data_IF_424159152151
#
_entry.id   IF_424159152151
#
_cell.length_a   1.000
_cell.length_b   1.000
_cell.length_c   1.000
_cell.angle_alpha   90.00
_cell.angle_beta   90.00
_cell.angle_gamma   90.00
#
_symmetry.space_group_name_H-M   'P 1'
#
loop_
_entity.id
_entity.type
_entity.pdbx_description
1 polymer ?
#
# COMPACT_ATOMS: atom_id res chain seq x y z
N UNK A 1 -4.43 24.16 41.11
CA UNK A 1 -3.87 23.58 42.26
C UNK A 1 -5.00 22.75 43.03
N UNK A 2 -4.64 21.31 42.69
CA UNK A 2 -5.44 20.46 43.23
C UNK A 2 -5.03 19.30 42.34
N UNK A 3 -4.08 18.17 42.82
CA UNK A 3 -3.24 17.30 42.37
C UNK A 3 -4.11 15.87 42.31
N UNK A 4 -4.11 14.99 41.02
CA UNK A 4 -4.38 13.70 40.85
C UNK A 4 -3.48 12.52 41.18
N UNK A 5 -3.76 11.73 42.53
CA UNK A 5 -3.10 10.77 42.97
C UNK A 5 -3.55 9.86 41.98
N UNK A 6 -2.15 9.17 40.94
CA UNK A 6 -2.74 7.93 40.43
C UNK A 6 -2.00 6.58 41.82
N UNK A 7 -3.33 5.78 42.06
CA UNK A 7 -3.30 4.77 42.89
C UNK A 7 -3.05 3.30 41.66
N UNK A 8 -2.09 2.73 41.56
CA UNK A 8 -1.74 1.40 41.27
C UNK A 8 -1.83 0.56 41.90
N UNK A 9 -2.94 -0.44 41.74
CA UNK A 9 -3.19 -1.47 42.25
C UNK A 9 -2.58 -3.16 41.63
N UNK A 10 -1.27 -3.44 42.15
CA UNK A 10 -0.82 -5.13 41.61
C UNK A 10 -1.92 -5.61 42.37
N UNK A 11 -2.61 -6.68 41.65
CA UNK A 11 -2.85 -7.53 42.07
C UNK A 11 -2.21 -9.46 41.08
N UNK A 12 -1.37 -9.78 42.56
CA UNK A 12 -0.92 -11.62 41.85
C UNK A 12 -1.84 -12.66 41.75
N UNK A 13 -1.34 -12.87 40.61
CA UNK A 13 -1.98 -14.11 39.91
C UNK A 13 -2.14 -15.34 40.58
N UNK A 14 -2.52 -16.46 41.16
CA UNK A 14 -1.88 -17.73 41.57
C UNK A 14 -2.28 -18.28 40.07
N UNK A 15 -1.88 -19.66 40.12
CA UNK A 15 -2.02 -20.41 39.29
C UNK A 15 -2.91 -21.34 39.65
N UNK A 16 -4.30 -22.08 39.48
CA UNK A 16 -4.87 -23.56 39.55
C UNK A 16 -5.57 -23.34 38.44
N UNK A 17 -5.26 -24.38 37.69
CA UNK A 17 -5.83 -25.29 36.50
C UNK A 17 -7.37 -25.70 36.77
N UNK A 18 -8.17 -25.30 35.66
CA UNK A 18 -9.44 -25.09 35.27
C UNK A 18 -10.66 -24.40 35.84
N UNK A 19 -10.53 -22.76 35.55
CA UNK A 19 -11.28 -21.94 35.96
C UNK A 19 -11.32 -20.96 34.90
N UNK A 20 -12.49 -20.67 34.51
CA UNK A 20 -12.53 -19.60 33.60
C UNK A 20 -12.44 -18.10 34.42
N UNK A 21 -11.74 -17.54 32.85
CA UNK A 21 -11.28 -15.85 34.06
C UNK A 21 -12.38 -15.40 33.84
N UNK A 22 -12.89 -14.55 34.75
CA UNK A 22 -14.00 -13.87 35.35
C UNK A 22 -12.73 -12.39 35.70
N UNK A 23 -12.91 -11.19 35.03
CA UNK A 23 -12.72 -9.95 35.19
C UNK A 23 -13.58 -8.64 35.32
N UNK A 24 -12.91 -8.32 36.42
CA UNK A 24 -14.20 -7.54 37.11
C UNK A 24 -14.20 -6.04 36.63
N UNK A 25 -15.39 -5.45 36.30
CA UNK A 25 -16.04 -4.61 35.47
C UNK A 25 -15.72 -3.44 37.06
N UNK A 26 -14.86 -2.38 36.03
CA UNK A 26 -14.73 -1.27 36.39
C UNK A 26 -15.75 -0.07 35.90
N UNK A 27 -16.66 0.56 36.96
CA UNK A 27 -17.32 1.73 36.43
C UNK A 27 -16.76 2.72 36.68
N UNK A 28 -16.63 3.57 35.37
CA UNK A 28 -16.20 5.12 34.86
C UNK A 28 -16.90 5.69 35.16
N UNK A 29 -17.30 7.18 36.02
CA UNK A 29 -18.17 7.27 36.17
C UNK A 29 -19.24 8.34 34.44
N UNK A 30 -18.88 8.24 33.51
CA UNK A 30 -19.29 8.43 32.28
C UNK A 30 -19.62 7.28 31.40
N UNK A 31 -20.73 6.97 31.14
CA UNK A 31 -21.45 6.10 31.03
C UNK A 31 -21.45 5.30 30.04
N UNK A 32 -19.88 5.18 29.57
CA UNK A 32 -19.19 4.12 28.21
C UNK A 32 -19.17 2.87 28.78
N UNK A 33 -20.10 2.00 28.12
CA UNK A 33 -19.86 0.55 27.79
C UNK A 33 -19.25 0.73 26.69
N UNK A 34 -18.00 0.17 26.79
CA UNK A 34 -16.98 -0.28 25.73
C UNK A 34 -16.95 -1.97 26.46
N UNK A 35 -17.97 -2.34 25.29
CA UNK A 35 -18.17 -4.00 25.62
C UNK A 35 -16.58 -4.59 24.96
N UNK A 36 -16.54 -5.43 25.97
CA UNK A 36 -14.59 -6.63 25.64
C UNK A 36 -15.47 -7.40 24.71
N UNK A 37 -14.92 -7.08 23.53
CA UNK A 37 -15.35 -8.40 22.60
C UNK A 37 -14.43 -8.99 23.15
N UNK A 38 -15.04 -10.38 23.55
CA UNK A 38 -13.98 -11.21 23.72
C UNK A 38 -13.37 -11.90 22.30
N UNK A 39 -12.26 -11.85 21.96
CA UNK A 39 -11.45 -12.58 20.81
C UNK A 39 -11.93 -13.95 20.78
N UNK A 40 -12.44 -14.53 19.69
CA UNK A 40 -13.14 -15.49 19.70
C UNK A 40 -11.53 -16.41 19.13
N UNK A 41 -11.27 -17.25 20.57
CA UNK A 41 -10.00 -17.78 20.33
C UNK A 41 -10.02 -18.65 19.55
N UNK A 42 -11.60 -19.45 19.48
CA UNK A 42 -11.66 -20.64 18.37
C UNK A 42 -10.73 -20.51 16.96
N UNK A 43 -10.23 -19.57 16.94
CA UNK A 43 -9.96 -19.04 14.94
C UNK A 43 -8.28 -19.09 15.47
N UNK A 44 -7.92 -19.44 16.79
CA UNK A 44 -6.16 -19.29 16.88
C UNK A 44 -5.93 -20.63 16.84
N UNK A 45 -4.53 -20.67 15.28
CA UNK A 45 -4.11 -22.04 15.19
C UNK A 45 -2.60 -21.83 15.66
N UNK A 46 -2.19 -22.71 16.21
CA UNK A 46 -1.34 -22.88 16.55
C UNK A 46 -0.26 -24.22 15.57
N UNK A 47 0.82 -23.32 14.34
CA UNK A 47 1.19 -24.35 14.12
C UNK A 47 2.24 -25.38 14.61
N UNK A 48 1.79 -26.31 14.09
CA UNK A 48 2.63 -27.72 14.30
C UNK A 48 2.99 -28.26 12.92
N UNK A 49 2.49 -28.22 11.56
CA UNK A 49 2.38 -28.53 11.00
C UNK A 49 3.36 -27.58 9.75
N UNK A 50 4.08 -27.62 9.53
CA UNK A 50 4.97 -26.45 7.86
C UNK A 50 4.33 -26.96 7.00
N UNK A 51 3.85 -28.19 6.39
CA UNK A 51 3.35 -28.43 5.31
C UNK A 51 2.31 -28.29 5.44
N UNK A 52 1.48 -27.70 6.33
CA UNK A 52 -0.26 -27.59 6.06
C UNK A 52 -0.54 -26.50 4.84
N UNK A 53 -1.23 -27.05 3.85
CA UNK A 53 -1.61 -26.27 2.70
C UNK A 53 -2.47 -24.97 2.92
N UNK A 54 -2.88 -24.66 4.18
CA UNK A 54 -3.24 -23.16 4.31
C UNK A 54 -2.00 -22.25 5.04
N UNK A 55 -1.07 -22.97 4.83
CA UNK A 55 0.27 -21.86 5.14
C UNK A 55 1.14 -21.22 3.55
N UNK A 56 0.64 -22.01 2.36
CA UNK A 56 1.59 -21.88 1.76
C UNK A 56 1.32 -20.38 0.93
N UNK A 57 -0.05 -19.69 0.94
CA UNK A 57 0.14 -18.32 0.56
C UNK A 57 1.22 -17.69 1.39
N UNK A 58 1.49 -17.92 2.38
CA UNK A 58 2.66 -17.20 3.18
C UNK A 58 4.59 -17.94 2.89
N UNK A 59 4.35 -18.78 2.52
CA UNK A 59 5.54 -19.57 2.66
C UNK A 59 6.03 -20.48 0.54
N UNK A 60 4.97 -20.55 0.06
CA UNK A 60 5.25 -21.22 -0.75
C UNK A 60 4.79 -21.05 -2.07
N UNK A 61 3.68 -19.60 -2.11
CA UNK A 61 2.57 -19.16 -3.31
C UNK A 61 3.77 -18.20 -3.41
N UNK A 62 4.44 -17.88 -4.97
CA UNK A 62 5.27 -16.91 -5.62
C UNK A 62 4.00 -15.59 -5.63
N UNK A 63 4.20 -14.66 -5.64
CA UNK A 63 3.52 -13.17 -6.20
C UNK A 63 2.79 -13.63 -7.71
N UNK A 64 2.88 -13.95 -8.63
CA UNK A 64 2.54 -14.50 -9.65
C UNK A 64 1.65 -15.62 -9.94
N UNK A 65 1.61 -16.74 -8.55
CA UNK A 65 0.47 -17.26 -8.12
C UNK A 65 -0.32 -16.86 -7.41
N UNK A 66 0.11 -16.08 -6.43
CA UNK A 66 -1.03 -15.44 -5.48
C UNK A 66 -1.74 -14.03 -6.74
N UNK A 67 -1.77 -13.61 -7.14
CA UNK A 67 -1.78 -12.79 -8.48
C UNK A 67 -3.57 -13.75 -9.25
N UNK A 68 -3.21 -14.94 -9.79
CA UNK A 68 -4.34 -15.49 -10.65
C UNK A 68 -4.60 -14.58 -11.38
N UNK A 69 -3.37 -14.84 -13.07
CA UNK A 69 -3.68 -14.28 -14.04
C UNK A 69 -5.38 -14.52 -14.66
N UNK A 70 -5.81 -15.87 -14.67
CA UNK A 70 -6.91 -16.11 -15.75
C UNK A 70 -8.16 -14.76 -14.67
N UNK A 71 -8.01 -14.88 -13.50
CA UNK A 71 -9.66 -14.42 -12.75
C UNK A 71 -8.94 -13.35 -11.66
N UNK A 72 -8.12 -11.97 -11.88
CA UNK A 72 -7.43 -11.03 -10.90
C UNK A 72 -8.11 -11.02 -10.30
N UNK A 73 -9.49 -10.77 -9.74
CA UNK A 73 -10.07 -10.11 -8.92
C UNK A 73 -10.30 -11.41 -7.80
N UNK A 74 -10.15 -13.29 -8.05
CA UNK A 74 -9.86 -14.11 -7.10
C UNK A 74 -8.67 -14.33 -6.68
N UNK A 75 -7.78 -13.59 -6.76
CA UNK A 75 -6.38 -13.51 -6.86
C UNK A 75 -6.67 -13.28 -4.97
N UNK A 76 -4.87 -13.16 -4.22
CA UNK A 76 -5.11 -12.73 -3.11
C UNK A 76 -3.34 -11.79 -3.53
N UNK A 77 -2.93 -11.15 -2.25
CA UNK A 77 -1.99 -10.70 -2.18
C UNK A 77 -1.62 -10.12 -0.85
N UNK A 78 -0.70 -9.90 0.13
CA UNK A 78 0.15 -10.39 1.29
C UNK A 78 -0.01 -8.92 1.36
N UNK A 79 0.05 -8.53 2.76
CA UNK A 79 -0.26 -7.48 3.44
C UNK A 79 0.62 -7.32 4.71
N UNK A 80 2.18 -6.66 4.65
CA UNK A 80 2.80 -6.77 5.97
C UNK A 80 2.71 -5.99 6.98
N UNK A 81 2.52 -6.40 8.03
CA UNK A 81 2.48 -5.62 9.22
C UNK A 81 1.34 -4.71 9.95
N UNK A 82 1.06 -4.52 10.94
CA UNK A 82 -0.47 -3.89 11.44
C UNK A 82 -0.65 -2.84 10.80
N UNK A 83 -0.22 -1.44 10.49
CA UNK A 83 -0.21 -0.72 9.99
C UNK A 83 -0.84 -0.21 8.39
N UNK A 84 0.02 -1.60 7.69
CA UNK A 84 -0.64 -2.00 6.28
C UNK A 84 -1.51 -2.64 6.07
N UNK A 85 -2.14 -3.74 7.37
CA UNK A 85 -2.89 -4.18 6.98
C UNK A 85 -4.05 -3.43 7.30
N UNK A 86 -4.04 -2.46 8.64
CA UNK A 86 -5.51 -1.84 8.86
C UNK A 86 -5.98 -0.64 8.05
N UNK A 87 -4.65 -0.27 6.67
CA UNK A 87 -5.06 0.76 5.31
C UNK A 87 -5.98 -0.25 4.53
N UNK A 88 -5.56 -1.29 4.48
CA UNK A 88 -6.11 -2.22 3.39
C UNK A 88 -7.53 -2.94 4.12
N UNK A 89 -7.93 -2.98 5.42
CA UNK A 89 -9.24 -3.27 5.90
C UNK A 89 -9.93 -1.60 5.77
N UNK A 90 -9.23 -0.77 5.83
CA UNK A 90 -9.78 0.75 5.67
C UNK A 90 -10.51 1.21 4.21
N UNK A 91 -9.50 0.82 3.47
CA UNK A 91 -9.99 0.55 1.77
C UNK A 91 -10.45 -0.87 1.35
N UNK A 92 -11.52 -1.48 2.63
CA UNK A 92 -12.67 -2.38 2.40
C UNK A 92 -12.01 -3.81 1.67
N UNK A 93 -10.46 -4.02 2.07
CA UNK A 93 -10.35 -5.67 1.54
C UNK A 93 -10.33 -6.65 2.28
N UNK A 94 -10.89 -7.75 1.59
CA UNK A 94 -11.67 -8.92 2.46
C UNK A 94 -10.08 -10.03 3.39
N UNK A 95 -9.79 -9.93 4.48
CA UNK A 95 -8.54 -10.50 4.86
C UNK A 95 -9.36 -12.35 4.63
N UNK A 96 -8.23 -12.85 4.39
CA UNK A 96 -8.82 -14.44 4.00
C UNK A 96 -8.04 -15.23 5.81
N UNK A 97 -6.75 -15.04 5.88
CA UNK A 97 -6.19 -15.49 6.85
C UNK A 97 -5.04 -14.07 7.59
N UNK A 98 -4.58 -14.53 8.50
CA UNK A 98 -4.17 -14.09 9.12
C UNK A 98 -2.30 -15.08 9.47
N UNK A 99 -0.66 -14.46 9.88
CA UNK A 99 -0.06 -15.34 10.24
C UNK A 99 1.27 -13.94 10.89
N UNK A 100 1.26 -14.74 12.27
CA UNK A 100 1.75 -13.96 13.06
C UNK A 100 2.46 -14.39 14.90
N UNK A 101 3.26 -13.55 14.81
CA UNK A 101 4.34 -13.94 16.50
C UNK A 101 2.93 -13.70 17.72
N UNK A 102 3.29 -14.99 18.56
CA UNK A 102 2.05 -15.02 19.89
C UNK A 102 2.32 -13.71 20.44
N UNK A 103 3.56 -13.35 20.34
CA UNK A 103 3.73 -12.04 21.51
C UNK A 103 2.79 -10.89 21.16
N UNK A 104 2.20 -11.03 19.38
CA UNK A 104 1.93 -9.71 19.12
C UNK A 104 -0.01 -10.36 19.44
N UNK A 105 -0.30 -11.17 19.78
CA UNK A 105 -1.93 -11.07 19.89
C UNK A 105 -2.81 -10.53 20.80
N UNK A 106 -2.09 -10.22 21.87
CA UNK A 106 -2.38 -9.36 22.97
C UNK A 106 -1.79 -7.90 22.93
N UNK A 107 -0.90 -7.58 21.60
CA UNK A 107 -0.17 -6.06 21.42
C UNK A 107 -0.19 -5.41 20.46
N UNK A 108 0.14 -5.16 19.56
CA UNK A 108 -0.43 -4.27 18.35
C UNK A 108 -0.78 -5.01 16.87
N UNK A 109 -0.94 -6.32 17.00
CA UNK A 109 -1.96 -7.06 16.46
C UNK A 109 -3.42 -7.12 16.74
N UNK A 110 -3.93 -6.76 17.95
CA UNK A 110 -4.88 -6.67 18.58
C UNK A 110 -5.76 -6.21 17.99
N UNK A 111 -6.01 -4.70 17.56
CA UNK A 111 -6.84 -3.97 17.25
C UNK A 111 -6.65 -4.28 15.22
N UNK A 112 -6.14 -4.99 14.92
CA UNK A 112 -6.62 -6.24 13.59
C UNK A 112 -7.24 -6.99 13.93
N UNK A 113 -6.78 -8.25 15.13
CA UNK A 113 -7.60 -9.48 15.45
C UNK A 113 -9.06 -8.88 15.71
N UNK A 114 -9.51 -7.57 16.30
CA UNK A 114 -10.74 -7.34 16.40
C UNK A 114 -11.44 -6.81 15.16
N UNK A 115 -11.05 -6.46 13.53
CA UNK A 115 -11.49 -6.30 12.89
C UNK A 115 -11.72 -7.38 11.91
N UNK A 116 -10.62 -8.46 11.67
CA UNK A 116 -11.14 -9.40 10.74
C UNK A 116 -11.82 -10.69 10.94
N UNK A 117 -12.58 -10.82 11.71
CA UNK A 117 -13.70 -11.73 12.18
C UNK A 117 -13.33 -12.92 12.39
N UNK A 118 -14.15 -13.91 12.04
CA UNK A 118 -13.74 -15.43 12.02
C UNK A 118 -13.14 -16.31 10.95
N UNK A 119 -12.21 -15.59 10.87
CA UNK A 119 -10.84 -16.19 9.42
C UNK A 119 -9.55 -16.55 10.44
N UNK A 120 -9.06 -18.02 9.61
CA UNK A 120 -8.17 -18.11 10.44
C UNK A 120 -7.00 -17.56 11.26
N UNK A 121 -6.46 -17.69 12.37
CA UNK A 121 -4.83 -16.85 12.50
C UNK A 121 -4.19 -17.69 13.04
N UNK A 122 -3.18 -18.34 12.23
CA UNK A 122 -1.71 -18.55 12.55
C UNK A 122 -0.86 -17.99 13.36
N UNK A 123 -1.07 -18.45 14.33
CA UNK A 123 0.68 -18.43 15.04
C UNK A 123 1.74 -19.28 15.21
N UNK A 124 2.74 -18.49 15.52
CA UNK A 124 4.08 -19.67 16.19
C UNK A 124 4.99 -18.41 17.04
N UNK A 125 5.88 -18.93 17.55
CA UNK A 125 7.08 -18.12 18.03
C UNK A 125 7.99 -17.76 16.66
N UNK A 126 8.46 -16.70 17.02
CA UNK A 126 9.69 -16.46 16.18
C UNK A 126 10.36 -16.64 15.20
N UNK A 127 11.20 -17.51 16.04
CA UNK A 127 11.69 -18.97 15.24
C UNK A 127 11.58 -19.78 14.01
N UNK A 128 10.32 -20.19 14.78
CA UNK A 128 8.79 -21.06 13.92
C UNK A 128 8.58 -20.42 12.62
N UNK A 129 8.17 -18.82 12.78
CA UNK A 129 7.73 -18.49 11.97
C UNK A 129 8.96 -17.86 10.64
N UNK A 130 9.99 -18.00 10.94
CA UNK A 130 10.99 -17.57 10.29
C UNK A 130 11.51 -18.57 9.23
N UNK A 131 11.42 -19.57 9.87
CA UNK A 131 11.56 -21.07 9.03
C UNK A 131 10.78 -21.25 8.50
N UNK A 132 9.26 -20.86 8.65
CA UNK A 132 8.36 -21.55 7.74
C UNK A 132 8.68 -20.10 6.54
N UNK A 133 8.78 -18.82 6.71
CA UNK A 133 8.59 -17.65 5.65
C UNK A 133 9.83 -18.07 4.81
N UNK A 134 10.82 -18.16 5.56
CA UNK A 134 12.23 -18.17 4.89
C UNK A 134 12.58 -17.23 5.28
N UNK A 135 12.23 -15.74 5.93
CA UNK A 135 12.61 -14.59 6.23
C UNK A 135 12.12 -14.54 7.87
N UNK A 136 12.94 -13.14 8.48
CA UNK A 136 12.23 -12.80 9.81
C UNK A 136 11.51 -11.88 9.46
N UNK A 137 10.27 -12.46 10.05
CA UNK A 137 8.74 -11.32 10.51
C UNK A 137 9.18 -10.29 11.36
N UNK A 138 10.09 -9.50 10.82
CA UNK A 138 10.24 -8.11 11.48
C UNK A 138 9.13 -6.92 11.86
N UNK A 139 8.23 -7.15 10.85
CA UNK A 139 6.61 -6.82 11.34
C UNK A 139 5.99 -7.26 11.83
N UNK A 140 5.83 -8.52 12.71
CA UNK A 140 5.14 -9.28 13.47
C UNK A 140 4.23 -9.90 13.06
N UNK A 141 3.62 -9.42 11.64
CA UNK A 141 1.94 -10.15 10.82
C UNK A 141 1.90 -10.06 10.08
N UNK A 142 1.58 -10.66 8.75
CA UNK A 142 1.44 -10.91 7.60
C UNK A 142 -0.38 -11.27 7.87
N UNK A 143 -1.25 -10.51 6.52
CA UNK A 143 -2.59 -10.95 5.86
C UNK A 143 -2.63 -11.27 4.75
N UNK A 144 -2.97 -12.61 4.55
CA UNK A 144 -3.58 -12.72 2.99
C UNK A 144 -4.84 -12.23 3.02
N UNK A 145 -5.12 -11.56 2.00
CA UNK A 145 -6.24 -10.46 1.45
C UNK A 145 -6.71 -10.70 -0.06
N UNK A 146 -7.85 -11.12 -0.47
CA UNK A 146 -8.52 -11.11 -1.37
C UNK A 146 -8.32 -9.87 -2.22
N UNK A 147 -7.74 -9.87 -3.56
CA UNK A 147 -7.69 -8.84 -4.40
C UNK A 147 -9.06 -8.01 -4.67
N UNK A 148 -9.61 -6.81 -5.41
CA UNK A 148 -10.45 -6.30 -5.89
C UNK A 148 -10.62 -6.05 -7.51
N UNK A 149 -11.93 -6.48 -7.74
CA UNK A 149 -11.97 -5.79 -9.47
C UNK A 149 -11.15 -3.98 -9.07
N UNK A 150 -10.60 -4.48 -10.70
CA UNK A 150 -10.07 -2.73 -10.79
C UNK A 150 -11.08 -1.78 -11.31
N UNK A 151 -11.28 -0.57 -11.14
CA UNK A 151 -11.58 0.47 -12.24
C UNK A 151 -11.28 0.36 -13.47
N UNK A 152 -12.22 0.52 -14.47
CA UNK A 152 -11.42 1.33 -15.87
C UNK A 152 -10.83 2.92 -15.63
N UNK A 153 -9.85 3.19 -16.98
CA UNK A 153 -8.76 4.32 -16.60
C UNK A 153 -10.27 5.22 -16.98
N UNK A 154 -11.04 5.35 -17.58
CA UNK A 154 -12.58 6.37 -17.33
C UNK A 154 -12.68 6.45 -16.00
N UNK A 155 -12.93 5.17 -15.31
CA UNK A 155 -13.73 5.58 -14.02
C UNK A 155 -12.90 6.68 -12.87
N UNK A 156 -11.54 5.55 -13.16
CA UNK A 156 -10.62 6.35 -12.62
C UNK A 156 -9.81 7.88 -12.35
N UNK A 157 -10.30 8.38 -13.37
CA UNK A 157 -9.79 9.98 -14.25
C UNK A 157 -11.14 10.59 -14.02
N UNK A 158 -12.34 10.00 -14.06
CA UNK A 158 -13.36 11.19 -13.26
C UNK A 158 -13.44 11.96 -12.31
N UNK A 159 -13.70 13.16 -12.78
CA UNK A 159 -13.64 14.65 -11.35
C UNK A 159 -12.01 14.16 -10.58
N UNK A 160 -11.25 13.78 -11.88
CA UNK A 160 -9.42 14.21 -11.34
C UNK A 160 -9.07 14.88 -12.15
N UNK A 161 -7.83 15.77 -11.95
CA UNK A 161 -7.05 16.65 -12.38
C UNK A 161 -5.12 16.48 -12.11
N UNK A 162 -4.93 15.56 -11.42
CA UNK A 162 -3.34 15.18 -11.42
C UNK A 162 -3.51 14.00 -11.51
N UNK A 163 -2.93 13.00 -12.59
CA UNK A 163 -2.54 11.59 -12.47
C UNK A 163 -1.38 11.76 -13.24
N UNK A 164 -0.56 10.23 -12.40
CA UNK A 164 0.23 9.47 -13.02
C UNK A 164 0.28 8.55 -14.13
N UNK A 165 1.19 8.56 -15.04
CA UNK A 165 1.45 7.46 -15.77
C UNK A 165 2.77 6.37 -15.85
N UNK A 166 2.53 4.89 -15.32
CA UNK A 166 3.87 4.81 -15.28
C UNK A 166 4.27 3.49 -16.41
N UNK A 167 4.82 4.02 -16.92
CA UNK A 167 5.33 3.21 -18.36
C UNK A 167 6.24 2.34 -17.55
N UNK A 168 5.96 1.06 -18.20
CA UNK A 168 6.83 -0.16 -17.99
C UNK A 168 8.19 -0.07 -16.72
N UNK A 169 6.95 0.27 -15.72
CA UNK A 169 8.16 0.09 -14.40
C UNK A 169 8.53 -0.82 -13.55
N UNK A 170 9.59 -1.82 -14.36
CA UNK A 170 9.43 -3.20 -13.39
C UNK A 170 9.71 -3.44 -12.15
N UNK A 171 10.47 -2.60 -11.46
CA UNK A 171 10.61 -2.73 -9.97
C UNK A 171 9.91 -2.46 -9.05
N UNK A 172 9.33 -3.39 -8.63
CA UNK A 172 8.39 -3.96 -7.65
C UNK A 172 8.55 -2.51 -6.27
N UNK A 173 10.00 -2.27 -6.16
CA UNK A 173 10.56 -1.34 -4.94
C UNK A 173 10.28 0.44 -5.40
N UNK A 174 10.30 0.55 -6.78
CA UNK A 174 10.39 1.66 -7.51
C UNK A 174 8.51 2.12 -7.72
N UNK A 175 8.10 1.20 -8.26
CA UNK A 175 6.13 1.58 -7.81
C UNK A 175 5.87 1.43 -6.47
N UNK A 176 5.68 1.10 -5.83
CA UNK A 176 5.79 1.13 -4.27
C UNK A 176 5.78 2.59 -3.64
N UNK A 177 7.28 2.90 -4.24
CA UNK A 177 7.85 4.62 -4.02
C UNK A 177 7.13 5.19 -4.35
N UNK A 178 7.14 5.30 -5.89
CA UNK A 178 6.15 6.30 -6.27
C UNK A 178 5.08 6.09 -6.18
N UNK A 179 4.26 5.54 -5.44
CA UNK A 179 2.86 5.21 -5.29
C UNK A 179 2.42 6.03 -3.95
N UNK A 180 3.77 6.08 -3.03
CA UNK A 180 3.96 6.79 -2.03
C UNK A 180 3.81 7.97 -1.92
N UNK A 181 4.89 8.76 -2.68
CA UNK A 181 5.23 9.64 -3.21
C UNK A 181 3.85 10.58 -4.06
N UNK A 182 3.20 9.33 -4.60
CA UNK A 182 2.11 9.76 -5.38
C UNK A 182 0.35 10.48 -4.34
N UNK A 183 0.64 9.27 -3.71
CA UNK A 183 -0.21 9.45 -2.82
C UNK A 183 0.35 10.64 -1.17
N UNK A 184 1.19 11.21 -1.27
CA UNK A 184 1.74 12.42 0.12
C UNK A 184 1.92 13.82 -0.79
N UNK A 185 1.52 13.75 -2.42
CA UNK A 185 2.16 14.70 -2.54
C UNK A 185 1.33 15.87 -4.05
N UNK A 186 -0.16 15.00 -3.54
CA UNK A 186 -1.22 15.98 -4.10
C UNK A 186 -1.59 15.12 -5.72
N UNK A 187 -1.51 13.85 -5.95
CA UNK A 187 -1.81 13.26 -7.47
C UNK A 187 -3.11 11.85 -6.79
N UNK A 188 -3.40 12.31 -7.77
CA UNK A 188 -4.99 11.80 -7.71
C UNK A 188 -5.11 10.28 -8.03
N UNK A 189 -4.55 10.26 -9.36
CA UNK A 189 -4.68 8.90 -9.22
C UNK A 189 -2.87 8.00 -9.71
N UNK A 190 -2.61 6.53 -10.04
CA UNK A 190 -1.83 6.20 -10.54
C UNK A 190 -2.41 4.91 -12.07
N UNK A 191 -1.99 5.28 -13.30
CA UNK A 191 -1.93 4.27 -14.36
C UNK A 191 -0.60 3.63 -14.60
N UNK A 192 -0.91 2.50 -15.28
CA UNK A 192 0.30 1.49 -15.05
C UNK A 192 -0.19 0.96 -16.46
N UNK A 193 1.04 0.94 -17.49
CA UNK A 193 1.05 0.31 -18.84
C UNK A 193 1.53 -1.29 -18.53
N UNK A 194 1.05 -2.18 -19.63
CA UNK A 194 1.36 -3.45 -19.52
C UNK A 194 3.05 -3.10 -19.27
N UNK A 195 3.67 -4.05 -18.19
CA UNK A 195 4.98 -4.37 -18.13
C UNK A 195 5.10 -3.53 -16.94
N UNK A 196 4.50 -3.12 -15.93
CA UNK A 196 4.80 -2.80 -14.82
C UNK A 196 4.92 -3.74 -14.00
N UNK A 197 5.54 -3.51 -12.36
CA UNK A 197 5.25 -4.51 -12.02
C UNK A 197 3.81 -3.93 -11.28
N UNK A 198 3.30 -5.45 -10.21
CA UNK A 198 1.76 -5.00 -9.72
C UNK A 198 1.91 -4.43 -8.22
N UNK A 199 1.10 -3.39 -8.08
CA UNK A 199 1.37 -2.51 -6.76
C UNK A 199 1.29 -3.47 -5.72
N UNK A 200 0.00 -4.41 -5.72
CA UNK A 200 -0.28 -5.19 -4.56
C UNK A 200 1.14 -6.51 -4.28
N UNK A 201 1.82 -6.38 -5.61
CA UNK A 201 3.15 -7.52 -5.18
C UNK A 201 3.76 -6.94 -3.62
N UNK A 202 3.90 -7.55 -2.63
CA UNK A 202 4.15 -7.55 -1.36
C UNK A 202 5.74 -6.69 -1.24
N UNK A 203 6.42 -6.96 -2.04
CA UNK A 203 7.30 -5.44 -1.91
C UNK A 203 7.25 -4.37 -2.31
N UNK A 204 5.94 -3.88 -3.58
CA UNK A 204 5.27 -2.84 -3.34
C UNK A 204 4.28 -2.25 -2.05
N UNK A 205 3.60 -3.15 -1.90
CA UNK A 205 2.62 -3.29 -0.63
C UNK A 205 3.57 -2.26 0.63
N UNK A 206 4.44 -3.46 0.45
CA UNK A 206 5.57 -2.98 2.16
C UNK A 206 6.58 -1.54 1.72
N UNK A 207 7.15 -1.12 0.66
CA UNK A 207 7.64 -0.09 0.63
C UNK A 207 6.67 1.17 -0.09
N UNK A 208 5.35 0.97 -0.32
CA UNK A 208 4.83 2.35 -0.41
C UNK A 208 3.90 2.12 1.20
N UNK A 209 4.64 1.25 2.25
CA UNK A 209 3.90 1.65 3.35
C UNK A 209 2.67 1.39 3.65
N UNK A 210 1.94 0.28 2.41
CA UNK A 210 0.11 0.31 2.68
C UNK A 210 -0.22 1.68 1.68
N UNK A 211 0.20 2.82 1.49
CA UNK A 211 -0.04 4.16 0.62
C UNK A 211 -1.49 3.23 -0.98
N UNK A 212 -0.84 2.46 -1.47
CA UNK A 212 -1.51 1.29 -2.43
C UNK A 212 -2.94 1.70 -1.74
N UNK A 213 -3.62 1.42 -0.97
CA UNK A 213 -4.42 1.39 -0.48
C UNK A 213 -5.03 2.52 -0.44
N UNK A 214 -4.64 3.77 -0.24
CA UNK A 214 -5.14 5.30 0.19
C UNK A 214 -5.06 6.23 -1.75
N UNK A 215 -4.43 5.23 -2.24
CA UNK A 215 -4.86 6.66 -3.74
C UNK A 215 -5.25 5.15 -4.83
N UNK A 216 -6.21 5.72 -5.37
CA UNK A 216 -6.79 4.75 -6.81
C UNK A 216 -5.43 4.68 -7.75
N UNK A 217 -5.88 3.69 -8.27
CA UNK A 217 -4.71 2.89 -9.16
C UNK A 217 -5.16 1.53 -10.35
N UNK A 218 -5.05 1.61 -11.34
CA UNK A 218 -5.53 0.67 -12.22
C UNK A 218 -4.17 0.23 -13.51
N UNK A 219 -4.39 -0.72 -14.01
CA UNK A 219 -3.95 -0.59 -15.02
C UNK A 219 -4.36 -0.49 -16.37
N UNK A 220 -3.64 -0.13 -17.84
CA UNK A 220 -4.30 0.80 -19.30
C UNK A 220 -4.20 -0.72 -19.90
N UNK A 221 -4.83 -0.87 -20.85
CA UNK A 221 -4.44 -1.95 -21.60
C UNK A 221 -3.10 -1.59 -22.71
N UNK A 222 -3.14 -0.27 -22.96
CA UNK A 222 -1.61 0.00 -23.98
C UNK A 222 -1.38 0.96 -22.86
N UNK A 223 -0.08 1.93 -23.49
CA UNK A 223 0.21 2.99 -23.87
C UNK A 223 -0.45 3.67 -24.22
N UNK A 224 -1.64 3.58 -24.83
CA UNK A 224 -2.85 4.42 -25.63
C UNK A 224 -2.37 5.96 -24.88
N UNK A 225 -2.11 7.26 -25.07
CA UNK A 225 -2.28 8.39 -24.79
C UNK A 225 -3.22 9.32 -25.11
N UNK A 226 -4.16 8.69 -26.25
CA UNK A 226 -5.40 9.00 -26.86
C UNK A 226 -6.49 9.22 -25.96
N UNK A 227 -6.97 7.98 -25.11
CA UNK A 227 -7.53 7.87 -24.39
C UNK A 227 -7.45 9.02 -23.34
N UNK A 228 -6.08 9.08 -22.69
CA UNK A 228 -5.76 9.75 -21.51
C UNK A 228 -6.49 11.54 -21.87
N UNK A 229 -5.93 11.86 -23.28
CA UNK A 229 -6.16 13.27 -23.89
C UNK A 229 -7.40 13.40 -24.26
N UNK A 230 -8.46 12.09 -24.83
CA UNK A 230 -9.60 12.33 -24.97
C UNK A 230 -11.14 12.81 -23.58
N UNK A 231 -9.89 12.40 -22.29
CA UNK A 231 -10.31 12.45 -20.65
C UNK A 231 -10.30 14.31 -20.29
N UNK A 232 -9.66 14.61 -21.75
CA UNK A 232 -9.08 16.38 -21.07
C UNK A 232 -7.99 16.30 -20.41
N UNK A 233 -6.78 15.66 -20.32
CA UNK A 233 -5.65 15.64 -19.97
C UNK A 233 -4.87 16.51 -20.58
N UNK A 234 -3.88 17.68 -20.55
CA UNK A 234 -2.81 17.49 -20.97
C UNK A 234 -1.67 16.52 -20.30
N UNK A 235 -0.85 16.00 -21.44
CA UNK A 235 0.55 15.06 -20.77
C UNK A 235 1.72 15.53 -20.96
N UNK A 236 2.45 14.89 -20.18
CA UNK A 236 3.65 15.43 -19.87
C UNK A 236 5.02 14.24 -19.67
N UNK A 237 5.33 14.04 -20.72
CA UNK A 237 6.23 13.48 -20.27
C UNK A 237 8.01 13.85 -19.92
N UNK A 238 8.20 12.74 -18.93
CA UNK A 238 9.37 12.95 -17.98
C UNK A 238 10.72 12.58 -18.79
N UNK A 239 11.67 13.16 -19.28
CA UNK A 239 12.25 13.30 -20.00
C UNK A 239 13.44 14.01 -20.34
N UNK A 240 14.70 13.54 -20.64
CA UNK A 240 15.94 14.50 -21.44
C UNK A 240 15.71 14.83 -22.73
N UNK A 241 15.44 16.14 -23.71
CA UNK A 241 15.53 15.78 -24.70
C UNK A 241 16.13 17.77 -25.23
N UNK A 242 16.49 17.77 -26.32
CA UNK A 242 17.44 19.22 -26.56
C UNK A 242 16.15 20.72 -26.09
N UNK A 243 14.84 19.93 -26.65
CA UNK A 243 13.49 21.07 -26.72
C UNK A 243 12.31 20.69 -25.20
N UNK A 244 13.32 20.50 -24.03
CA UNK A 244 12.14 20.21 -23.02
C UNK A 244 12.11 21.43 -22.11
N UNK A 245 11.48 21.27 -21.42
CA UNK A 245 10.28 22.48 -20.41
C UNK A 245 11.41 22.43 -19.12
N UNK A 246 11.71 23.17 -19.00
CA UNK A 246 11.97 23.09 -17.06
C UNK A 246 10.59 22.33 -16.54
N UNK A 247 10.60 21.52 -15.28
CA UNK A 247 10.00 21.50 -14.20
C UNK A 247 9.53 22.62 -13.28
N UNK A 248 9.71 23.35 -13.59
CA UNK A 248 9.52 24.86 -12.85
C UNK A 248 8.64 25.41 -13.73
N UNK A 249 8.32 25.36 -15.24
CA UNK A 249 7.59 25.86 -16.30
C UNK A 249 6.24 26.19 -15.45
N UNK A 250 5.90 27.58 -15.45
CA UNK A 250 4.17 28.12 -14.68
C UNK A 250 3.25 27.31 -15.63
N UNK A 251 3.30 27.21 -16.84
CA UNK A 251 2.18 26.60 -17.44
C UNK A 251 1.75 25.12 -17.01
N UNK A 252 2.74 24.78 -16.37
CA UNK A 252 2.76 23.11 -16.27
C UNK A 252 1.36 22.58 -14.95
N UNK A 253 2.01 24.13 -13.88
CA UNK A 253 0.88 23.91 -12.63
C UNK A 253 -0.26 24.55 -13.15
N UNK A 254 -0.61 25.62 -14.02
CA UNK A 254 -1.46 25.96 -14.57
C UNK A 254 -2.77 25.19 -15.22
N UNK A 255 -2.11 24.09 -15.94
CA UNK A 255 -3.14 23.01 -16.81
C UNK A 255 -4.08 22.02 -16.14
N UNK A 256 -5.46 22.59 -16.10
CA UNK A 256 -6.30 22.39 -15.51
C UNK A 256 -6.39 20.67 -15.08
N UNK A 257 -6.25 19.69 -15.90
CA UNK A 257 -6.10 18.43 -15.70
C UNK A 257 -4.35 17.81 -16.29
N UNK A 258 -3.69 17.22 -15.85
CA UNK A 258 -2.13 16.95 -16.00
C UNK A 258 -2.08 15.89 -15.67
N UNK A 259 -1.73 14.66 -17.14
CA UNK A 259 -0.87 13.99 -16.70
C UNK A 259 0.46 13.49 -16.99
N UNK A 260 0.87 13.19 -15.81
CA UNK A 260 2.55 13.33 -15.60
C UNK A 260 3.10 11.42 -16.05
N UNK A 261 3.83 11.60 -16.72
CA UNK A 261 4.44 10.25 -17.48
C UNK A 261 5.44 10.18 -16.96
N UNK A 262 6.30 9.03 -16.39
CA UNK A 262 7.19 8.90 -15.46
C UNK A 262 7.88 7.47 -16.45
N UNK A 263 8.59 7.02 -17.06
CA UNK A 263 9.44 6.24 -17.50
C UNK A 263 10.35 4.95 -17.03
N UNK A 264 10.91 3.73 -17.59
CA UNK A 264 11.19 3.04 -16.95
C UNK A 264 12.74 3.33 -16.22
N UNK A 265 13.52 2.40 -15.30
CA UNK A 265 14.94 2.58 -15.33
C UNK A 265 15.57 2.28 -16.64
N UNK A 266 17.00 3.45 -16.94
CA UNK A 266 17.88 2.93 -17.77
C UNK A 266 17.44 3.55 -19.33
N UNK A 267 16.21 3.20 -20.05
CA UNK A 267 15.93 3.61 -21.21
C UNK A 267 14.78 4.62 -21.15
N UNK A 268 14.40 4.79 -20.07
CA UNK A 268 13.27 6.07 -19.63
C UNK A 268 12.11 6.04 -20.74
N UNK A 269 11.65 7.18 -21.33
CA UNK A 269 10.33 6.68 -22.16
C UNK A 269 10.67 6.13 -23.53
N UNK A 270 9.71 5.69 -24.25
CA UNK A 270 10.35 5.68 -25.78
C UNK A 270 10.44 7.06 -26.48
N UNK A 271 11.02 7.12 -27.55
CA UNK A 271 10.75 8.64 -28.77
C UNK A 271 9.21 8.52 -28.98
N UNK A 272 8.49 7.38 -29.28
CA UNK A 272 7.12 7.06 -29.78
C UNK A 272 6.19 7.87 -28.49
N UNK A 273 5.88 7.39 -27.57
CA UNK A 273 5.72 7.88 -26.20
C UNK A 273 5.77 9.48 -25.34
N UNK A 274 6.93 9.92 -26.09
CA UNK A 274 7.21 11.38 -25.96
C UNK A 274 6.92 11.72 -26.86
N UNK A 275 7.23 11.65 -27.82
CA UNK A 275 6.50 12.47 -29.04
C UNK A 275 5.02 12.50 -29.46
N UNK A 276 4.48 11.51 -28.43
CA UNK A 276 2.76 11.50 -28.45
C UNK A 276 2.32 12.15 -26.89
N UNK A 277 3.16 12.68 -26.58
CA UNK A 277 3.12 13.74 -25.30
C UNK A 277 2.92 15.61 -25.62
N UNK A 278 1.74 15.90 -25.13
CA UNK A 278 1.76 17.82 -25.14
C UNK A 278 3.25 18.52 -24.71
N UNK A 279 3.95 18.34 -23.95
CA UNK A 279 4.99 18.47 -23.00
C UNK A 279 6.29 17.41 -22.79
N UNK A 280 7.45 17.67 -23.22
CA UNK A 280 7.95 17.03 -22.96
C UNK A 280 8.80 18.16 -21.82
N UNK A 281 9.35 17.36 -19.98
CA UNK A 281 9.70 18.32 -19.56
C UNK A 281 11.10 17.34 -18.65
N UNK A 282 11.84 17.98 -18.26
CA UNK A 282 12.94 17.80 -17.50
C UNK A 282 12.94 18.34 -15.81
N UNK A 283 13.36 17.60 -15.17
CA UNK A 283 14.50 18.16 -13.68
C UNK A 283 15.38 18.85 -13.77
N UNK A 284 15.85 20.16 -13.61
CA UNK A 284 17.35 20.29 -13.75
C UNK A 284 18.42 19.79 -12.78
N UNK A 285 19.12 19.34 -13.60
CA UNK A 285 20.13 18.48 -12.65
C UNK A 285 21.64 19.27 -13.02
N UNK A 286 22.64 19.07 -12.08
CA UNK A 286 23.91 20.08 -11.78
C UNK A 286 24.98 18.64 -11.94
N UNK A 287 26.19 19.01 -11.89
CA UNK A 287 27.37 18.14 -11.83
C UNK A 287 27.81 17.25 -12.97
N UNK A 288 27.18 17.03 -14.49
CA UNK A 288 27.13 16.42 -15.31
C UNK A 288 26.25 14.96 -15.07
N UNK A 289 25.50 15.07 -13.70
CA UNK A 289 24.55 14.10 -13.54
C UNK A 289 23.07 14.30 -14.46
N UNK A 290 23.22 13.15 -15.40
CA UNK A 290 22.10 13.07 -16.21
C UNK A 290 20.63 12.21 -15.76
N UNK A 291 20.40 11.71 -15.00
CA UNK A 291 19.44 10.89 -14.00
C UNK A 291 19.33 11.22 -13.00
N UNK A 292 17.69 10.56 -12.49
CA UNK A 292 17.59 10.68 -11.09
C UNK A 292 16.95 9.00 -11.19
N UNK A 293 17.00 8.29 -10.28
CA UNK A 293 16.24 6.82 -9.86
C UNK A 293 14.63 7.46 -9.88
N UNK A 294 13.79 6.80 -10.88
CA UNK A 294 12.60 6.90 -11.32
C UNK A 294 11.70 7.55 -9.88
N UNK A 295 11.97 6.89 -8.87
CA UNK A 295 11.10 7.16 -7.97
C UNK A 295 11.37 8.19 -7.25
N UNK A 296 12.87 8.56 -7.14
CA UNK A 296 13.42 10.00 -6.66
C UNK A 296 12.70 10.96 -8.11
N UNK A 297 13.09 10.85 -9.04
CA UNK A 297 12.29 11.65 -9.96
C UNK A 297 10.50 12.19 -9.48
N UNK A 298 9.95 11.12 -9.72
CA UNK A 298 8.29 10.77 -9.42
C UNK A 298 8.36 11.65 -8.12
N UNK A 299 9.14 11.84 -7.12
CA UNK A 299 8.66 12.42 -5.62
C UNK A 299 9.13 13.92 -6.13
N UNK A 300 10.10 14.31 -6.69
CA UNK A 300 9.97 15.84 -7.18
C UNK A 300 9.06 16.71 -8.42
N UNK A 301 8.84 15.49 -9.49
CA UNK A 301 7.76 16.12 -10.32
C UNK A 301 6.41 15.99 -9.31
N UNK A 302 5.85 15.31 -8.65
CA UNK A 302 4.95 15.72 -8.27
C UNK A 302 4.62 16.45 -6.87
N UNK A 303 5.86 17.09 -6.12
CA UNK A 303 6.13 17.63 -5.65
C UNK A 303 5.54 18.81 -6.17
N UNK A 304 6.35 19.43 -7.15
CA UNK A 304 6.09 20.38 -8.20
C UNK A 304 4.77 20.47 -8.81
N UNK A 305 4.48 19.57 -9.36
CA UNK A 305 3.21 19.39 -10.48
C UNK A 305 1.90 18.33 -9.39
N UNK A 306 1.63 18.30 -8.42
CA UNK A 306 0.91 18.11 -7.46
C UNK A 306 -0.04 19.00 -7.13
N UNK A 307 -1.25 18.91 -6.42
CA UNK A 307 -2.12 19.48 -5.75
C UNK A 307 -1.60 20.54 -4.68
N UNK A 308 -1.75 21.47 -4.93
CA UNK A 308 -0.85 22.26 -3.91
C UNK A 308 -1.35 22.27 -2.31
N UNK A 309 -1.10 21.61 -1.31
CA UNK A 309 -1.69 21.91 -0.07
C UNK A 309 -2.05 22.62 0.61
N UNK A 310 -0.98 24.05 0.33
CA UNK A 310 -1.15 25.04 1.09
C UNK A 310 -2.22 26.49 0.84
N UNK A 311 -2.97 25.67 -0.69
CA UNK A 311 -4.35 26.82 -0.84
C UNK A 311 -5.47 26.42 -0.35
N UNK A 312 -5.59 24.89 0.72
CA UNK A 312 -6.31 24.71 1.12
C UNK A 312 -7.02 24.83 2.40
N UNK A 313 -5.64 25.59 3.30
CA UNK A 313 -5.84 26.20 4.75
C UNK A 313 -6.38 27.50 5.07
#
# INVERSE_FOLDING_TARGET
MIGLKNILFYGTIKHKEGQNFHLLNQKTRQGFFFDKMEINMSNLIEITDFLAPQLDVYARLTEVQLYNHEFPEKGMFIAESPKVIERALDAGYEPVSCLMEKKHIEGEGRPILDRIGDIPVFCAEFDVLTQLTGFALTRGMLCAMKRKKLKTVTQICQNKSRVVILDRVMNPTNVGAIIRSAAALGMDAVLLTPGCSDPLYRRAVRVSMGTVFQIEWTFMESCDLEEIKSLGFKTAAMALKDDTLSIREPRLTEEPRLAVIMGTEGDGLSDETIAACDYTVKIPMYHGVDSLNVAAASAVAFYQLGHNTEAQK
#
